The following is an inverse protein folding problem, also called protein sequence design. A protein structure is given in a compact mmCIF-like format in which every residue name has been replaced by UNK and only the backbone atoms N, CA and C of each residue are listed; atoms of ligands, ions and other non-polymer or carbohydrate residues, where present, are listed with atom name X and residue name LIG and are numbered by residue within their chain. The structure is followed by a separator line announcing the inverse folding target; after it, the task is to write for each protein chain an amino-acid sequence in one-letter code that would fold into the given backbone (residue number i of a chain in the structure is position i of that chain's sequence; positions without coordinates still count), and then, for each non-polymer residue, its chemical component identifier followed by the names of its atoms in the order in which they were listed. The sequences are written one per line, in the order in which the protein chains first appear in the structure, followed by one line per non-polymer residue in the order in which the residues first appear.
data_IF_401564187526
#
_entry.id   IF_401564187526
#
_cell.length_a   1.000
_cell.length_b   1.000
_cell.length_c   1.000
_cell.angle_alpha   90.00
_cell.angle_beta   90.00
_cell.angle_gamma   90.00
#
_symmetry.space_group_name_H-M   'P 1'
#
loop_
_entity.id
_entity.type
_entity.pdbx_description
1 polymer ?
#
# COMPACT_ATOMS: atom_id res chain seq x y z
N UNK A 1 0.46 2.11 -16.06
CA UNK A 1 1.12 1.07 -15.97
C UNK A 1 0.67 0.13 -14.69
N UNK A 2 0.92 -0.90 -13.88
CA UNK A 2 0.31 -1.40 -12.45
C UNK A 2 1.43 -1.50 -11.95
N UNK A 3 1.02 -0.64 -10.65
CA UNK A 3 2.00 -0.52 -9.04
C UNK A 3 1.30 -2.11 -8.45
N UNK A 4 2.58 -2.31 -7.56
CA UNK A 4 2.20 -3.20 -6.31
C UNK A 4 2.97 -2.54 -5.14
N UNK A 5 2.39 -3.01 -4.05
CA UNK A 5 2.42 -2.92 -2.42
C UNK A 5 2.33 -4.22 -2.19
N UNK A 6 3.63 -4.32 -1.21
CA UNK A 6 3.61 -5.56 -0.20
C UNK A 6 4.01 -4.94 1.31
N UNK A 7 3.06 -5.11 2.00
CA UNK A 7 3.49 -4.98 3.48
C UNK A 7 4.50 -5.25 4.26
N UNK A 8 4.98 -6.46 4.29
CA UNK A 8 6.16 -7.08 4.33
C UNK A 8 7.49 -6.48 3.62
N UNK A 9 7.22 -5.67 2.53
CA UNK A 9 8.34 -4.94 1.96
C UNK A 9 8.58 -3.57 2.60
N UNK A 10 7.48 -3.09 3.00
CA UNK A 10 7.12 -1.80 3.96
C UNK A 10 7.55 -1.96 5.07
N UNK A 11 8.24 -2.84 6.02
CA UNK A 11 8.58 -3.51 7.38
C UNK A 11 7.48 -4.20 8.29
N UNK A 12 6.59 -3.99 7.77
CA UNK A 12 5.75 -4.77 8.97
C UNK A 12 5.42 -6.00 8.85
N UNK A 13 5.08 -6.89 9.86
CA UNK A 13 5.14 -8.60 9.82
C UNK A 13 3.67 -8.90 9.34
N UNK A 14 2.92 -8.67 8.08
CA UNK A 14 1.77 -8.91 7.39
C UNK A 14 2.18 -9.40 5.82
N UNK A 15 1.13 -10.08 5.60
CA UNK A 15 1.40 -10.93 4.20
C UNK A 15 0.29 -10.10 3.28
N UNK A 16 -0.19 -9.35 3.87
CA UNK A 16 -1.13 -8.30 2.51
C UNK A 16 -0.40 -7.88 1.42
N UNK A 17 -0.94 -7.86 0.43
CA UNK A 17 -0.34 -7.09 -0.99
C UNK A 17 -1.38 -7.11 -2.00
N UNK A 18 -1.81 -6.00 -2.43
CA UNK A 18 -2.53 -5.43 -3.10
C UNK A 18 -1.44 -4.87 -4.88
N UNK A 19 -2.55 -5.40 -6.19
CA UNK A 19 -1.98 -4.43 -6.92
C UNK A 19 -2.47 -4.07 -7.98
N UNK A 20 -2.82 -3.30 -8.33
CA UNK A 20 -3.42 -2.15 -9.59
C UNK A 20 -3.24 -1.11 -10.58
N UNK A 21 -3.70 -1.30 -11.64
CA UNK A 21 -3.14 0.26 -12.94
C UNK A 21 -3.70 0.87 -12.30
N UNK A 22 -4.77 1.14 -11.35
CA UNK A 22 -5.05 2.69 -10.49
C UNK A 22 -4.09 2.96 -9.38
N UNK A 23 -3.40 3.83 -9.75
CA UNK A 23 -2.83 4.48 -8.18
C UNK A 23 -4.05 5.01 -7.06
N UNK A 24 -4.67 5.81 -7.66
CA UNK A 24 -5.63 6.18 -6.81
C UNK A 24 -6.64 5.44 -6.04
N UNK A 25 -6.66 3.78 -6.65
CA UNK A 25 -7.70 3.04 -6.00
C UNK A 25 -6.56 1.79 -5.08
N UNK A 26 -5.37 2.12 -5.70
CA UNK A 26 -4.02 1.53 -4.87
C UNK A 26 -3.94 1.82 -3.44
N UNK A 27 -3.75 3.61 -3.42
CA UNK A 27 -3.50 4.13 -2.15
C UNK A 27 -4.89 4.11 -1.39
N UNK A 28 -6.05 3.96 -1.44
CA UNK A 28 -6.97 3.85 -1.03
C UNK A 28 -7.03 2.52 -0.41
N UNK A 29 -6.96 1.37 -0.78
CA UNK A 29 -6.98 0.24 -0.59
C UNK A 29 -5.88 0.02 0.26
N UNK A 30 -4.56 0.51 0.03
CA UNK A 30 -3.38 0.59 1.24
C UNK A 30 -3.70 1.22 2.65
N UNK A 31 -4.40 2.79 2.79
CA UNK A 31 -4.65 3.13 3.45
C UNK A 31 -5.10 2.99 4.43
N UNK A 32 -6.46 2.04 4.04
CA UNK A 32 -7.86 1.45 4.58
C UNK A 32 -7.05 0.18 5.43
N UNK A 33 -6.06 -0.63 4.92
CA UNK A 33 -5.53 -1.72 5.44
C UNK A 33 -4.46 -1.19 6.30
N UNK A 34 -3.41 0.05 6.53
CA UNK A 34 -2.87 0.18 7.51
C UNK A 34 -3.42 0.81 8.65
N UNK A 35 -4.78 1.12 8.27
CA UNK A 35 -5.38 2.31 9.61
C UNK A 35 -6.62 0.61 10.22
N UNK A 36 -7.13 -0.16 9.44
CA UNK A 36 -7.49 -1.21 10.43
C UNK A 36 -6.70 -2.09 10.50
N UNK A 37 -5.69 -2.50 9.80
CA UNK A 37 -4.73 -4.29 10.32
C UNK A 37 -3.27 -3.39 11.35
N UNK A 38 -3.24 -1.84 11.15
CA UNK A 38 -2.05 -1.91 11.48
C UNK A 38 -2.12 -0.56 12.73
N UNK A 39 -3.33 0.17 12.80
CA UNK A 39 -3.85 1.40 13.62
C UNK A 39 -2.71 2.54 13.19
N UNK A 40 -2.15 2.44 11.76
CA UNK A 40 -1.35 3.28 11.25
C UNK A 40 -2.44 3.95 10.25
N UNK A 41 -1.82 5.36 10.18
CA UNK A 41 -2.30 6.34 9.61
C UNK A 41 -0.89 6.92 8.36
N UNK A 42 -1.48 6.40 7.20
CA UNK A 42 -0.44 6.69 6.04
C UNK A 42 -0.74 7.82 5.07
N UNK A 43 -0.14 8.91 4.93
CA UNK A 43 -0.30 9.99 4.03
C UNK A 43 -0.17 9.03 2.31
N UNK A 44 -1.45 9.54 1.13
CA UNK A 44 -1.02 9.20 -0.22
C UNK A 44 0.33 9.46 -0.34
N UNK A 45 1.10 10.37 0.07
CA UNK A 45 2.40 10.23 -0.63
C UNK A 45 3.48 9.34 0.00
N UNK A 46 3.29 8.65 1.03
CA UNK A 46 3.87 7.65 1.74
C UNK A 46 4.02 6.59 1.12
N UNK A 47 2.66 6.37 0.85
CA UNK A 47 2.00 5.28 0.21
C UNK A 47 2.48 5.16 -1.40
N UNK A 48 2.59 6.46 -1.83
CA UNK A 48 2.92 6.47 -3.51
C UNK A 48 4.61 6.22 -3.76
N UNK A 49 5.09 6.12 -2.71
CA UNK A 49 6.62 6.46 -2.15
C UNK A 49 6.95 4.72 -2.16
N UNK A 50 6.09 4.06 -1.45
CA UNK A 50 6.05 2.30 -0.95
C UNK A 50 5.75 1.68 -2.43
N UNK A 51 4.99 2.12 -3.70
CA UNK A 51 4.59 1.20 -4.82
C UNK A 51 5.94 1.17 -5.74
N UNK A 52 5.78 0.02 -6.06
CA UNK A 52 7.09 -0.22 -7.14
C UNK A 52 5.83 -0.83 -8.46
N UNK A 53 6.49 -0.39 -9.58
CA UNK A 53 6.00 -0.93 -10.88
C UNK A 53 6.75 -1.73 -11.76
N UNK A 54 5.59 -2.69 -11.99
CA UNK A 54 5.47 -4.46 -12.25
C UNK A 54 5.11 -4.70 -13.40
#
# INVERSE_FOLDING_TARGET
MTKRIVCREAGYDCDFQVQSENEDELVEFVKEHAMNTHGTELSASDIRGLAVDI
#
